data_IF_909416265636
#
_entry.id   IF_909416265636
#
_cell.length_a   1.000
_cell.length_b   1.000
_cell.length_c   1.000
_cell.angle_alpha   90.00
_cell.angle_beta   90.00
_cell.angle_gamma   90.00
#
_symmetry.space_group_name_H-M   'P 1'
#
loop_
_entity.id
_entity.type
_entity.pdbx_description
1 polymer ?
#
# COMPACT_ATOMS: atom_id res chain seq x y z
N UNK A 1 -10.63 12.51 -18.20
CA UNK A 1 -9.94 11.13 -17.26
C UNK A 1 -8.65 12.37 -17.17
N UNK A 2 -8.40 12.84 -16.08
CA UNK A 2 -6.77 13.28 -15.62
C UNK A 2 -5.84 12.18 -15.94
N UNK A 3 -4.55 12.60 -15.99
CA UNK A 3 -3.36 11.17 -15.74
C UNK A 3 -3.21 10.64 -14.87
N UNK A 4 -3.81 11.27 -13.46
CA UNK A 4 -3.32 11.07 -12.45
C UNK A 4 -4.76 10.04 -12.05
N UNK A 5 -6.00 9.69 -12.61
CA UNK A 5 -6.49 9.01 -12.59
C UNK A 5 -6.52 7.44 -12.26
N UNK A 6 -5.56 7.30 -13.23
CA UNK A 6 -4.74 5.81 -13.65
C UNK A 6 -3.28 5.69 -13.25
N UNK A 7 -2.94 5.24 -11.80
CA UNK A 7 -1.08 4.67 -11.75
C UNK A 7 -1.21 3.32 -12.25
N UNK A 8 -0.07 3.17 -12.62
CA UNK A 8 0.24 2.12 -13.26
C UNK A 8 1.89 1.11 -12.55
N UNK A 9 2.08 0.09 -11.92
CA UNK A 9 3.41 -0.41 -11.41
C UNK A 9 3.61 -1.44 -12.26
N UNK A 10 5.02 -0.66 -13.31
CA UNK A 10 5.23 -1.59 -14.42
C UNK A 10 6.81 -1.76 -14.80
N UNK A 11 6.96 -2.62 -15.17
CA UNK A 11 8.79 -2.85 -15.51
C UNK A 11 8.67 -3.69 -16.88
N UNK A 12 9.52 -5.42 -16.13
CA UNK A 12 9.88 -5.94 -17.33
C UNK A 12 8.39 -6.73 -18.17
N UNK A 13 7.72 -6.94 -17.40
CA UNK A 13 6.30 -7.51 -18.40
C UNK A 13 5.78 -6.86 -19.31
N UNK A 14 5.95 -5.60 -19.25
CA UNK A 14 5.88 -4.53 -20.87
C UNK A 14 6.26 -3.16 -20.86
N UNK A 15 7.33 -3.00 -21.67
CA UNK A 15 7.70 -1.82 -21.89
C UNK A 15 6.86 -0.49 -21.63
N UNK A 16 7.33 0.18 -21.04
CA UNK A 16 6.60 1.90 -20.84
C UNK A 16 5.85 2.80 -21.77
N UNK A 17 6.60 2.55 -22.79
CA UNK A 17 6.14 3.21 -24.82
C UNK A 17 4.96 2.77 -24.89
N UNK A 18 4.73 1.01 -24.78
CA UNK A 18 3.41 0.51 -25.16
C UNK A 18 1.83 0.65 -24.17
N UNK A 19 2.72 1.33 -23.08
CA UNK A 19 1.52 1.54 -22.49
C UNK A 19 0.91 3.44 -22.34
N UNK A 20 2.05 3.96 -22.80
CA UNK A 20 0.70 5.35 -23.23
C UNK A 20 0.07 5.25 -24.33
N UNK A 21 0.50 4.12 -25.33
CA UNK A 21 -0.68 4.01 -26.16
C UNK A 21 -1.85 3.19 -25.81
N UNK A 22 -2.19 2.58 -24.65
CA UNK A 22 -3.27 1.95 -24.16
C UNK A 22 -3.85 3.20 -23.17
N UNK A 23 -3.35 3.41 -22.53
CA UNK A 23 -4.47 4.21 -21.43
C UNK A 23 -3.59 5.95 -21.45
N UNK A 24 -4.42 6.95 -20.40
CA UNK A 24 -3.42 8.23 -20.46
C UNK A 24 -3.84 7.72 -18.55
N UNK A 25 -2.03 7.56 -18.40
CA UNK A 25 -1.97 7.01 -16.98
C UNK A 25 -0.70 7.78 -16.65
N UNK A 26 -0.30 7.31 -15.38
CA UNK A 26 0.91 7.69 -14.69
C UNK A 26 1.64 5.77 -15.04
N UNK A 27 2.78 5.88 -15.01
CA UNK A 27 3.57 4.67 -15.33
C UNK A 27 4.32 4.79 -13.99
N UNK A 28 4.92 4.21 -12.95
CA UNK A 28 5.59 4.20 -12.17
C UNK A 28 6.40 2.57 -12.33
N UNK A 29 7.20 2.58 -11.48
CA UNK A 29 8.72 1.73 -11.82
C UNK A 29 7.93 0.20 -10.76
N UNK A 30 8.49 -0.94 -11.33
CA UNK A 30 7.84 -1.99 -10.61
C UNK A 30 7.41 -1.69 -9.06
N UNK A 31 6.81 -1.92 -8.68
CA UNK A 31 6.26 -1.51 -7.22
C UNK A 31 7.19 -2.51 -5.89
N UNK A 32 7.47 -1.56 -5.46
CA UNK A 32 8.15 -1.93 -3.65
C UNK A 32 7.74 -1.80 -2.47
N UNK A 33 8.05 -1.84 -1.45
CA UNK A 33 7.37 -1.49 -0.41
C UNK A 33 7.48 -0.35 0.15
N UNK A 34 6.20 0.15 0.09
CA UNK A 34 6.00 1.80 0.71
C UNK A 34 5.20 2.02 -0.61
N UNK A 35 5.51 1.87 -1.91
CA UNK A 35 5.27 2.38 -3.35
C UNK A 35 3.46 2.90 -3.51
N UNK A 36 2.56 1.52 -3.13
CA UNK A 36 1.37 1.86 -2.97
C UNK A 36 0.92 3.42 -2.26
N UNK A 37 1.45 2.59 -0.92
CA UNK A 37 0.97 4.00 -0.28
C UNK A 37 1.70 5.29 -0.62
N UNK A 38 2.89 5.53 -0.71
CA UNK A 38 3.31 7.16 -1.89
C UNK A 38 2.37 7.27 -2.99
N UNK A 39 1.64 6.25 -3.61
CA UNK A 39 1.15 6.56 -4.77
C UNK A 39 -0.22 6.74 -4.69
N UNK A 40 -1.02 6.96 -3.34
CA UNK A 40 -1.97 7.23 -2.10
C UNK A 40 -1.91 8.92 -2.49
N UNK A 41 -0.80 9.27 -2.19
CA UNK A 41 -0.98 10.61 -2.57
C UNK A 41 -1.14 11.27 -3.88
N UNK A 42 -0.83 10.35 -4.97
CA UNK A 42 -1.20 11.21 -6.41
C UNK A 42 -2.91 11.06 -6.18
N UNK A 43 -3.85 10.81 -5.46
CA UNK A 43 -5.13 10.34 -5.83
C UNK A 43 -5.93 9.58 -6.41
N UNK A 44 -5.05 8.46 -6.99
CA UNK A 44 -5.65 8.17 -8.03
C UNK A 44 -6.88 7.51 -7.77
N UNK A 45 -7.79 7.08 -9.18
CA UNK A 45 -9.33 6.40 -8.81
C UNK A 45 -8.98 5.01 -8.71
N UNK A 46 -7.58 4.35 -9.45
CA UNK A 46 -7.20 2.87 -9.96
C UNK A 46 -5.80 3.08 -10.35
N UNK A 47 -5.37 1.76 -9.66
CA UNK A 47 -4.02 1.28 -9.21
C UNK A 47 -4.08 0.34 -10.09
N UNK A 48 -3.05 0.20 -10.68
CA UNK A 48 -3.17 -1.09 -11.69
C UNK A 48 -1.37 -1.25 -11.18
N UNK A 49 -1.63 -2.83 -10.57
CA UNK A 49 -0.12 -3.83 -9.93
C UNK A 49 0.35 -4.43 -10.97
N UNK A 50 1.10 -4.01 -11.84
CA UNK A 50 1.65 -5.26 -13.01
C UNK A 50 2.51 -6.12 -12.30
N UNK A 51 3.77 -5.39 -12.06
CA UNK A 51 5.16 -5.32 -11.72
C UNK A 51 5.50 -5.29 -10.34
N UNK A 52 6.64 -5.70 -9.90
CA UNK A 52 6.90 -5.42 -8.26
C UNK A 52 8.66 -5.99 -8.37
N UNK A 53 9.27 -5.27 -7.69
CA UNK A 53 10.67 -5.80 -7.25
C UNK A 53 10.75 -7.12 -6.40
N UNK A 54 11.78 -8.04 -6.72
CA UNK A 54 11.87 -9.21 -5.49
C UNK A 54 12.92 -9.27 -4.85
N UNK A 55 13.56 -10.41 -3.75
CA UNK A 55 14.43 -10.25 -3.54
C UNK A 55 15.40 -8.75 -2.95
N UNK A 56 16.08 -8.42 -4.13
CA UNK A 56 17.12 -6.81 -4.06
C UNK A 56 16.47 -5.85 -2.96
N UNK A 57 14.99 -5.67 -3.10
CA UNK A 57 14.41 -5.19 -1.59
C UNK A 57 13.22 -5.50 -1.13
N UNK A 58 12.54 -5.47 -0.02
CA UNK A 58 11.15 -5.82 0.14
C UNK A 58 10.31 -5.92 -0.91
N UNK A 59 9.37 -6.62 -1.16
CA UNK A 59 8.13 -6.55 -1.99
C UNK A 59 6.83 -5.72 -1.53
N UNK A 60 6.25 -5.29 -2.41
CA UNK A 60 4.82 -4.90 -2.17
C UNK A 60 4.34 -5.71 -0.87
N UNK A 61 3.51 -4.88 0.26
CA UNK A 61 2.95 -5.69 0.99
C UNK A 61 1.40 -5.70 0.80
N UNK A 62 0.91 -6.91 1.17
CA UNK A 62 -0.28 -6.84 1.46
C UNK A 62 -1.52 -5.72 2.35
N UNK A 63 -0.85 -5.29 2.99
CA UNK A 63 -1.12 -4.31 3.74
C UNK A 63 -1.56 -2.99 3.12
N UNK A 64 -0.25 -2.68 2.28
CA UNK A 64 -0.43 -1.07 0.57
C UNK A 64 -1.61 -1.09 0.30
N UNK A 65 -1.98 -2.34 -0.24
CA UNK A 65 -3.42 -2.88 -1.34
C UNK A 65 -4.27 -3.00 -0.48
N UNK A 66 -4.45 -3.32 0.95
CA UNK A 66 -5.73 -2.98 1.78
C UNK A 66 -6.32 -1.90 1.85
N UNK A 67 -5.07 -0.87 2.33
CA UNK A 67 -5.14 0.67 2.24
C UNK A 67 -5.37 1.33 1.48
N UNK A 68 -5.05 0.81 -0.20
CA UNK A 68 -5.81 1.25 -0.96
C UNK A 68 -6.77 1.13 -1.33
N UNK A 69 -7.55 -0.44 -0.83
CA UNK A 69 -8.71 -0.66 -1.05
C UNK A 69 -10.10 -0.21 -0.26
N UNK A 70 -9.58 0.37 1.14
CA UNK A 70 -9.79 1.16 1.93
C UNK A 70 -10.05 2.54 2.19
N UNK A 71 -9.31 3.29 1.26
CA UNK A 71 -9.14 4.38 0.53
C UNK A 71 -10.55 4.52 -0.73
N UNK A 72 -10.97 3.38 -1.04
CA UNK A 72 -11.66 3.43 -2.11
C UNK A 72 -10.88 3.64 -3.82
N UNK A 73 -9.75 3.38 -3.68
CA UNK A 73 -9.05 3.32 -4.63
C UNK A 73 -9.18 1.97 -5.00
N UNK A 74 -9.56 1.71 -6.52
CA UNK A 74 -10.01 0.33 -7.08
C UNK A 74 -8.61 0.18 -7.36
N UNK A 75 -7.75 -1.67 -7.29
CA UNK A 75 -6.92 -1.73 -7.58
C UNK A 75 -7.04 -3.36 -8.57
N UNK A 76 -6.25 -2.85 -9.37
CA UNK A 76 -6.28 -4.68 -10.43
C UNK A 76 -4.68 -5.06 -10.10
N UNK A 77 -4.89 -6.34 -10.74
CA UNK A 77 -3.41 -6.66 -10.52
C UNK A 77 -3.37 -8.14 -11.52
N UNK A 78 -2.51 -8.14 -12.30
CA UNK A 78 -2.02 -9.55 -12.90
C UNK A 78 -0.81 -9.28 -13.62
N UNK A 79 -0.26 -10.09 -14.33
CA UNK A 79 0.42 -10.85 -15.19
C UNK A 79 2.06 -11.63 -14.57
N UNK A 80 2.17 -10.64 -13.11
CA UNK A 80 3.58 -10.92 -12.61
C UNK A 80 3.68 -10.52 -10.82
N UNK A 81 4.02 -10.00 -10.02
CA UNK A 81 3.60 -9.53 -8.88
C UNK A 81 2.21 -9.05 -8.62
N UNK A 82 1.76 -8.30 -9.58
CA UNK A 82 0.34 -8.35 -9.37
C UNK A 82 -0.49 -9.34 -9.77
N UNK A 83 -0.65 -10.25 -10.44
CA UNK A 83 -1.35 -11.30 -9.98
C UNK A 83 -1.29 -12.32 -8.81
N UNK A 84 -0.24 -12.48 -8.38
CA UNK A 84 0.02 -12.96 -7.20
C UNK A 84 -0.78 -12.13 -5.96
N UNK A 85 -0.52 -11.15 -5.91
CA UNK A 85 -1.36 -10.17 -4.82
C UNK A 85 -2.81 -10.07 -5.21
N UNK A 86 -3.08 -10.33 -6.47
CA UNK A 86 -4.96 -10.31 -6.81
C UNK A 86 -5.23 -12.05 -6.27
N UNK A 87 -4.68 -12.61 -6.58
CA UNK A 87 -5.03 -14.23 -6.04
C UNK A 87 -4.73 -13.90 -4.38
N UNK A 88 -4.06 -13.87 -3.96
CA UNK A 88 -4.25 -13.19 -2.19
C UNK A 88 -5.33 -12.52 -1.59
N UNK A 89 -5.65 -11.52 -2.33
CA UNK A 89 -6.65 -10.96 -2.20
C UNK A 89 -7.35 -10.00 -2.81
N UNK A 90 -7.97 -11.16 -3.64
CA UNK A 90 -9.69 -11.20 -5.01
C UNK A 90 -10.72 -10.80 -3.30
N UNK A 91 -10.67 -12.02 -2.53
CA UNK A 91 -11.68 -12.00 -1.42
C UNK A 91 -11.88 -10.37 -0.61
N UNK A 92 -10.56 -10.01 -0.56
CA UNK A 92 -11.10 -8.32 -0.21
C UNK A 92 -11.01 -7.35 -1.39
N UNK A 93 -11.38 -7.70 -2.45
CA UNK A 93 -11.68 -6.70 -2.91
C UNK A 93 -10.89 -6.40 -4.34
N UNK A 94 -9.43 -6.73 -4.32
CA UNK A 94 -8.54 -6.54 -5.69
C UNK A 94 -9.38 -6.92 -6.99
N UNK A 95 -9.26 -7.01 -7.91
CA UNK A 95 -9.36 -7.24 -9.01
C UNK A 95 -8.06 -7.92 -9.70
N UNK A 96 -8.28 -9.24 -9.80
CA UNK A 96 -7.57 -10.21 -10.59
C UNK A 96 -7.63 -10.03 -12.57
N UNK A 97 -7.02 -10.15 -12.92
CA UNK A 97 -7.18 -10.21 -14.19
C UNK A 97 -5.81 -11.34 -15.21
N UNK A 98 -5.90 -11.76 -15.82
CA UNK A 98 -5.50 -12.77 -16.89
C UNK A 98 -4.82 -13.98 -16.55
N UNK A 99 -4.85 -14.73 -17.14
CA UNK A 99 -4.22 -16.41 -16.86
C UNK A 99 -3.18 -16.56 -15.67
N UNK A 100 -1.89 -15.95 -15.68
CA UNK A 100 -1.03 -15.99 -14.41
C UNK A 100 -2.25 -15.84 -13.30
N UNK A 101 -3.40 -14.91 -13.52
CA UNK A 101 -4.04 -14.83 -11.98
C UNK A 101 -4.93 -15.83 -11.68
N UNK A 102 -5.34 -16.32 -12.70
CA UNK A 102 -6.47 -17.40 -12.65
C UNK A 102 -5.41 -18.44 -12.16
N UNK A 103 -4.25 -19.24 -12.92
CA UNK A 103 -3.51 -19.86 -12.30
C UNK A 103 -3.54 -19.89 -10.90
N UNK A 104 -3.07 -18.88 -10.56
CA UNK A 104 -2.03 -19.04 -9.13
C UNK A 104 -4.12 -19.03 -7.98
N UNK A 105 -4.92 -17.99 -8.26
CA UNK A 105 -5.95 -18.56 -7.88
C UNK A 105 -6.49 -19.66 -7.37
N UNK A 106 -6.26 -20.64 -9.14
CA UNK A 106 -7.24 -21.92 -9.22
C UNK A 106 -5.75 -23.03 -8.54
N UNK A 107 -4.54 -22.42 -7.70
CA UNK A 107 -3.67 -23.31 -6.93
C UNK A 107 -2.64 -24.06 -8.07
N UNK A 108 -2.84 -23.59 -9.94
CA UNK A 108 -1.94 -24.12 -10.15
C UNK A 108 -0.95 -23.83 -10.09
N UNK A 109 -0.25 -22.58 -10.04
CA UNK A 109 0.77 -22.02 -9.39
C UNK A 109 0.44 -21.84 -7.86
N UNK A 110 1.91 -22.13 -7.43
CA UNK A 110 2.00 -21.69 -5.98
C UNK A 110 3.52 -20.96 -5.48
N UNK A 111 4.42 -21.12 -6.53
CA UNK A 111 5.46 -20.77 -6.04
C UNK A 111 5.73 -19.66 -6.84
N UNK A 112 6.29 -18.69 -6.01
CA UNK A 112 6.58 -16.82 -6.72
C UNK A 112 7.48 -16.62 -7.62
N UNK A 113 8.89 -18.09 -7.43
CA UNK A 113 9.81 -18.24 -8.98
C UNK A 113 8.93 -18.34 -10.14
N UNK A 114 7.70 -18.84 -10.35
CA UNK A 114 6.82 -18.91 -11.49
C UNK A 114 6.98 -17.29 -12.51
N UNK A 115 6.66 -16.15 -12.12
CA UNK A 115 6.90 -15.03 -12.75
C UNK A 115 8.20 -14.13 -12.61
N UNK A 116 8.96 -14.73 -11.61
CA UNK A 116 10.23 -14.26 -11.38
C UNK A 116 11.87 -13.92 -12.27
N UNK A 117 11.83 -13.24 -12.60
CA UNK A 117 13.03 -12.72 -13.63
C UNK A 117 14.12 -12.00 -12.99
N UNK A 118 15.20 -11.63 -13.42
CA UNK A 118 16.25 -10.91 -13.15
C UNK A 118 16.04 -9.64 -14.53
N UNK A 119 16.08 -8.03 -14.39
CA UNK A 119 15.76 -7.45 -15.41
C UNK A 119 16.55 -6.03 -14.80
N UNK A 120 16.86 -5.60 -15.80
CA UNK A 120 17.94 -4.66 -15.77
C UNK A 120 17.43 -3.62 -15.29
N UNK A 121 18.19 -1.73 -15.01
CA UNK A 121 17.86 -0.86 -14.04
C UNK A 121 16.26 0.05 -15.00
N UNK A 122 16.25 0.77 -14.08
CA UNK A 122 15.65 2.22 -14.54
C UNK A 122 16.19 2.74 -16.05
N UNK A 123 17.43 2.98 -16.03
CA UNK A 123 18.21 3.72 -17.37
C UNK A 123 18.02 2.66 -18.45
N UNK A 124 17.50 0.99 -18.33
CA UNK A 124 17.64 0.47 -19.38
C UNK A 124 15.97 -0.04 -19.64
N UNK A 125 14.96 0.69 -18.98
CA UNK A 125 13.40 0.40 -19.19
C UNK A 125 13.12 -0.79 -18.44
N UNK A 126 13.79 -1.47 -17.67
CA UNK A 126 13.47 -2.91 -16.84
C UNK A 126 13.32 -4.06 -17.66
N UNK A 127 14.51 -3.72 -18.68
CA UNK A 127 14.09 -5.08 -19.68
C UNK A 127 14.63 -6.11 -19.20
N UNK A 128 13.73 -7.24 -19.84
CA UNK A 128 13.89 -8.58 -19.17
C UNK A 128 15.38 -9.18 -19.43
N UNK A 129 16.44 -9.41 -18.61
CA UNK A 129 17.55 -10.24 -18.56
C UNK A 129 17.25 -11.91 -18.54
N UNK A 130 16.34 -12.48 -18.15
CA UNK A 130 16.00 -13.69 -18.14
C UNK A 130 14.59 -14.28 -18.28
N UNK A 131 14.44 -15.45 -18.25
CA UNK A 131 12.99 -15.51 -18.47
C UNK A 131 12.20 -16.39 -17.74
N UNK A 132 10.90 -15.93 -17.22
CA UNK A 132 9.89 -16.57 -16.25
C UNK A 132 9.45 -17.21 -16.90
N UNK A 133 9.23 -18.64 -15.49
CA UNK A 133 8.54 -19.93 -16.17
C UNK A 133 6.90 -20.36 -16.40
N UNK A 134 6.29 -19.21 -16.56
CA UNK A 134 4.93 -18.74 -16.97
C UNK A 134 5.16 -18.70 -18.82
N UNK A 135 6.08 -17.93 -18.83
CA UNK A 135 6.56 -17.69 -20.57
C UNK A 135 7.02 -19.42 -20.92
N UNK A 136 7.34 -19.97 -19.81
CA UNK A 136 8.00 -21.24 -20.54
C UNK A 136 6.72 -22.27 -20.62
N UNK A 137 5.65 -21.90 -19.78
CA UNK A 137 4.67 -22.53 -19.80
C UNK A 137 3.66 -22.25 -21.28
N UNK A 138 3.47 -21.07 -21.40
CA UNK A 138 2.97 -20.36 -22.35
C UNK A 138 3.49 -21.00 -23.95
N UNK A 139 4.57 -21.13 -23.92
CA UNK A 139 5.38 -21.66 -25.34
C UNK A 139 5.72 -23.18 -24.91
N UNK A 140 5.57 -23.90 -24.25
CA UNK A 140 5.09 -25.28 -24.07
C UNK A 140 3.73 -25.48 -24.78
N UNK A 141 2.70 -24.96 -24.07
CA UNK A 141 1.54 -25.10 -24.80
C UNK A 141 0.92 -24.90 -26.19
N UNK A 142 2.01 -23.77 -26.23
CA UNK A 142 1.85 -22.83 -28.33
C UNK A 142 2.26 -24.37 -29.26
N UNK A 143 3.40 -24.72 -28.72
CA UNK A 143 3.96 -25.74 -28.96
C UNK A 143 3.57 -26.54 -29.28
N UNK A 144 2.98 -27.54 -28.45
CA UNK A 144 2.05 -28.65 -28.48
C UNK A 144 0.42 -28.52 -29.64
N UNK A 145 -0.18 -27.30 -29.20
CA UNK A 145 -0.61 -26.77 -30.20
C UNK A 145 -0.74 -26.47 -31.83
N UNK A 146 0.91 -26.20 -31.98
CA UNK A 146 1.09 -26.01 -33.06
C UNK A 146 2.00 -27.16 -34.00
N UNK A 147 1.46 -28.21 -32.99
CA UNK A 147 2.52 -29.56 -33.40
C UNK A 147 3.91 -29.43 -33.21
N UNK A 148 4.41 -28.22 -33.02
CA UNK A 148 5.88 -28.58 -33.04
C UNK A 148 6.61 -29.46 -31.75
N UNK A 149 5.67 -29.61 -30.65
CA UNK A 149 6.32 -30.33 -29.74
C UNK A 149 5.01 -31.44 -29.63
N UNK A 150 5.55 -32.86 -29.12
CA UNK A 150 4.60 -33.62 -28.72
C UNK A 150 4.00 -33.14 -27.18
N UNK A 151 3.03 -33.59 -26.30
CA UNK A 151 2.92 -33.88 -25.33
C UNK A 151 3.88 -33.78 -24.07
N UNK A 152 4.44 -35.02 -24.54
CA UNK A 152 5.92 -35.26 -23.60
C UNK A 152 6.75 -34.60 -23.53
N UNK A 153 7.30 -33.65 -25.15
CA UNK A 153 8.26 -32.59 -24.78
C UNK A 153 7.91 -31.81 -24.13
N UNK A 154 6.63 -31.29 -24.94
CA UNK A 154 6.35 -29.91 -23.98
C UNK A 154 6.40 -30.17 -22.58
N UNK A 155 6.26 -31.01 -22.33
CA UNK A 155 6.16 -31.50 -20.56
C UNK A 155 7.87 -31.28 -20.25
N UNK A 156 8.26 -31.63 -20.59
CA UNK A 156 10.05 -31.89 -20.50
C UNK A 156 10.69 -30.58 -20.38
N UNK A 157 10.26 -29.27 -21.32
CA UNK A 157 10.61 -28.50 -21.43
C UNK A 157 10.36 -27.33 -20.26
N UNK A 158 9.07 -27.84 -19.89
CA UNK A 158 8.54 -26.86 -18.55
C UNK A 158 9.09 -27.14 -17.39
N UNK A 159 9.61 -28.75 -17.37
CA UNK A 159 10.32 -29.36 -15.93
C UNK A 159 11.74 -28.86 -15.99
N UNK A 160 12.25 -29.00 -17.53
CA UNK A 160 13.87 -28.43 -17.26
C UNK A 160 13.98 -27.04 -16.84
N UNK A 161 13.08 -26.23 -17.28
CA UNK A 161 12.94 -24.68 -16.65
C UNK A 161 12.81 -24.50 -15.48
N UNK A 162 11.97 -25.32 -14.55
CA UNK A 162 11.59 -25.42 -13.53
C UNK A 162 12.60 -25.69 -12.49
N UNK A 163 13.93 -26.67 -12.86
CA UNK A 163 15.23 -27.01 -12.94
C UNK A 163 15.99 -25.68 -12.30
N UNK A 164 15.79 -24.90 -13.25
CA UNK A 164 16.81 -23.74 -13.62
C UNK A 164 16.14 -22.50 -12.61
N UNK A 165 16.77 -22.11 -11.48
CA UNK A 165 17.36 -20.82 -10.75
C UNK A 165 17.11 -19.96 -12.17
N UNK A 166 15.42 -19.00 -11.54
CA UNK A 166 14.86 -17.44 -12.35
C UNK A 166 16.22 -17.14 -12.82
N UNK A 167 16.95 -16.52 -11.60
CA UNK A 167 18.25 -15.65 -12.37
C UNK A 167 19.45 -16.50 -13.22
N UNK A 168 18.64 -17.39 -13.56
CA UNK A 168 20.01 -18.04 -14.73
C UNK A 168 19.18 -18.48 -16.01
N UNK A 169 17.39 -18.51 -16.13
CA UNK A 169 16.84 -19.12 -16.95
C UNK A 169 16.58 -18.20 -18.31
N UNK A 170 17.26 -18.91 -19.31
CA UNK A 170 16.96 -18.35 -20.86
C UNK A 170 16.93 -19.72 -21.22
N UNK A 171 15.93 -19.05 -22.89
CA UNK A 171 15.50 -19.94 -23.49
C UNK A 171 16.95 -20.86 -24.23
N UNK A 172 17.95 -20.30 -24.43
CA UNK A 172 19.01 -21.30 -25.02
C UNK A 172 19.66 -22.31 -23.69
N UNK A 173 19.47 -22.14 -22.38
CA UNK A 173 19.39 -22.79 -21.22
C UNK A 173 18.33 -23.73 -21.00
N UNK A 174 17.09 -23.56 -21.12
CA UNK A 174 16.21 -24.45 -21.22
C UNK A 174 15.95 -25.24 -22.19
N UNK A 175 16.16 -24.76 -23.16
CA UNK A 175 15.95 -25.95 -24.49
C UNK A 175 17.36 -26.89 -24.58
N UNK A 176 18.45 -26.72 -24.23
CA UNK A 176 19.75 -27.38 -23.97
C UNK A 176 19.27 -28.53 -22.67
N UNK A 177 18.69 -27.98 -21.16
CA UNK A 177 18.84 -28.66 -20.31
C UNK A 177 17.14 -29.85 -20.41
N UNK A 178 16.16 -29.47 -21.27
CA UNK A 178 15.29 -30.19 -21.67
C UNK A 178 15.93 -31.38 -23.00
N UNK A 179 16.99 -30.92 -23.15
CA UNK A 179 17.80 -32.25 -24.11
C UNK A 179 16.75 -32.18 -25.28
N UNK A 180 16.11 -31.61 -25.90
CA UNK A 180 15.60 -31.65 -27.01
C UNK A 180 16.33 -31.70 -28.23
N UNK A 181 15.92 -32.74 -29.20
CA UNK A 181 17.25 -32.56 -30.17
C UNK A 181 15.87 -33.13 -31.38
N UNK A 182 16.79 -33.00 -32.69
CA UNK A 182 16.32 -33.05 -33.94
C UNK A 182 14.89 -32.70 -34.90
N UNK A 183 14.28 -33.05 -35.48
CA UNK A 183 13.26 -32.53 -35.54
C UNK A 183 12.22 -31.49 -34.74
N UNK A 184 12.71 -31.85 -33.35
CA UNK A 184 11.82 -30.97 -32.32
C UNK A 184 12.50 -29.97 -31.55
N UNK A 185 13.27 -30.16 -31.84
CA UNK A 185 14.55 -28.75 -31.35
C UNK A 185 14.28 -27.89 -32.70
N UNK A 186 14.21 -27.83 -33.73
CA UNK A 186 14.56 -27.37 -34.85
C UNK A 186 12.78 -26.72 -34.76
N UNK A 187 11.79 -26.64 -35.19
CA UNK A 187 10.30 -26.87 -34.68
C UNK A 187 10.36 -25.87 -33.69
N UNK A 188 10.44 -25.88 -32.56
CA UNK A 188 10.89 -25.03 -31.20
C UNK A 188 11.80 -23.98 -31.60
N UNK A 189 12.62 -23.88 -31.98
CA UNK A 189 13.64 -22.60 -32.41
C UNK A 189 12.93 -22.18 -33.66
N UNK A 190 12.44 -22.14 -34.30
CA UNK A 190 11.37 -21.72 -35.13
C UNK A 190 10.24 -20.95 -34.95
N UNK A 191 9.30 -21.33 -33.53
CA UNK A 191 8.36 -21.22 -33.10
C UNK A 191 9.34 -19.80 -32.22
N UNK A 192 10.00 -19.95 -31.60
CA UNK A 192 10.63 -19.35 -30.64
C UNK A 192 11.33 -17.81 -31.13
N UNK A 193 11.56 -18.18 -32.84
CA UNK A 193 12.42 -17.13 -33.49
C UNK A 193 11.51 -16.18 -34.39
N UNK A 194 10.02 -16.54 -33.80
CA UNK A 194 8.80 -15.76 -34.47
C UNK A 194 8.43 -14.69 -33.72
N UNK A 195 8.81 -14.88 -32.66
CA UNK A 195 8.81 -14.06 -31.33
C UNK A 195 8.05 -15.32 -30.33
N UNK A 196 8.78 -15.50 -29.22
CA UNK A 196 8.03 -16.74 -28.31
C UNK A 196 6.94 -15.53 -27.45
N UNK A 197 6.44 -16.89 -27.27
CA UNK A 197 4.80 -16.33 -26.85
C UNK A 197 5.37 -15.74 -25.46
N UNK A 198 4.31 -14.84 -25.15
CA UNK A 198 5.42 -13.57 -23.77
C UNK A 198 3.84 -13.58 -23.10
N UNK A 199 3.20 -14.62 -21.99
CA UNK A 199 2.31 -14.76 -21.45
C UNK A 199 2.00 -13.67 -20.15
N UNK A 200 3.57 -13.20 -19.88
CA UNK A 200 3.16 -11.54 -18.92
C UNK A 200 3.12 -10.52 -19.48
N UNK A 201 3.16 -10.51 -20.96
CA UNK A 201 3.14 -9.06 -21.87
C UNK A 201 1.42 -9.32 -22.15
N UNK A 202 1.19 -10.49 -22.37
CA UNK A 202 -0.19 -10.67 -22.46
C UNK A 202 -1.25 -10.29 -21.43
N UNK A 203 -1.08 -10.93 -20.30
CA UNK A 203 -1.75 -10.26 -19.15
C UNK A 203 -1.38 -8.97 -18.70
N UNK A 204 -0.26 -8.35 -18.76
CA UNK A 204 0.00 -6.49 -18.52
C UNK A 204 -1.07 -6.23 -19.38
N UNK A 205 -1.47 -6.47 -20.60
CA UNK A 205 -2.40 -5.52 -21.66
C UNK A 205 -3.43 -5.60 -21.24
N UNK A 206 -3.81 -7.26 -20.76
CA UNK A 206 -5.37 -7.14 -20.24
C UNK A 206 -5.56 -6.22 -18.64
N UNK A 207 -4.39 -6.44 -17.98
CA UNK A 207 -4.69 -5.70 -16.86
C UNK A 207 -4.71 -4.29 -16.97
N UNK A 208 -3.85 -3.89 -17.72
CA UNK A 208 -4.14 -2.17 -17.92
C UNK A 208 -5.21 -1.61 -18.80
N UNK A 209 -5.87 -2.96 -19.83
CA UNK A 209 -7.00 -2.35 -20.74
C UNK A 209 -7.87 -2.37 -19.47
N UNK A 210 -8.45 -3.26 -18.74
CA UNK A 210 -9.23 -3.53 -18.01
C UNK A 210 -9.05 -2.26 -16.88
N UNK A 211 -8.43 -1.95 -16.23
CA UNK A 211 -7.95 -0.57 -15.36
C UNK A 211 -8.59 0.53 -15.94
N UNK A 212 -8.11 0.39 -17.22
CA UNK A 212 -8.42 2.14 -18.05
C UNK A 212 -9.65 1.89 -18.64
N UNK A 213 -10.44 0.98 -19.02
CA UNK A 213 -11.82 0.68 -18.78
C UNK A 213 -12.46 0.98 -17.91
N UNK A 214 -12.15 0.95 -16.84
CA UNK A 214 -12.98 0.72 -15.29
C UNK A 214 -12.65 2.65 -15.34
N UNK A 215 -11.71 2.82 -15.04
CA UNK A 215 -11.55 4.84 -15.07
C UNK A 215 -12.46 5.32 -16.04
N UNK A 216 -13.00 4.64 -17.37
CA UNK A 216 -13.49 5.45 -18.44
C UNK A 216 -15.14 5.26 -18.16
N UNK A 217 -15.47 4.33 -17.24
CA UNK A 217 -17.17 3.89 -16.96
C UNK A 217 -17.10 4.82 -15.69
N UNK A 218 -18.71 5.55 -15.69
CA UNK A 218 -19.47 6.43 -14.24
C UNK A 218 -19.31 5.97 -13.36
N UNK A 219 -19.30 6.24 -12.52
CA UNK A 219 -18.98 6.46 -11.06
C UNK A 219 -19.14 4.83 -10.44
N UNK A 220 -18.11 3.91 -10.59
CA UNK A 220 -17.97 2.99 -9.75
C UNK A 220 -18.13 3.20 -8.31
N UNK A 221 -19.10 2.88 -7.94
CA UNK A 221 -18.88 3.14 -5.74
C UNK A 221 -18.09 1.67 -5.60
N UNK A 222 -16.63 1.52 -5.27
CA UNK A 222 -16.06 0.16 -4.89
C UNK A 222 -17.16 -0.38 -3.43
N UNK A 223 -17.57 -1.61 -3.44
CA UNK A 223 -18.08 -2.05 -2.46
C UNK A 223 -17.37 -1.80 -0.67
N UNK A 224 -18.16 -0.84 -0.12
CA UNK A 224 -17.61 -0.33 1.00
C UNK A 224 -17.66 -1.34 1.93
N UNK A 225 -16.14 -2.36 2.10
CA UNK A 225 -16.34 -3.32 2.79
C UNK A 225 -14.86 -2.50 4.10
N UNK A 226 -15.22 -1.56 4.85
CA UNK A 226 -14.39 -1.09 6.10
C UNK A 226 -14.73 -1.94 7.31
N UNK A 227 -14.07 -3.18 7.41
CA UNK A 227 -13.76 -3.70 8.38
C UNK A 227 -12.26 -2.74 8.58
N UNK A 228 -12.38 -1.48 9.32
CA UNK A 228 -10.64 -1.03 9.68
C UNK A 228 -9.77 -1.66 10.57
N UNK A 229 -9.36 -2.62 9.97
CA UNK A 229 -8.32 -3.50 10.55
C UNK A 229 -7.02 -2.80 11.05
N UNK A 230 -6.89 -2.50 12.62
CA UNK A 230 -5.94 -2.05 13.06
C UNK A 230 -4.28 -2.55 13.00
N UNK A 231 -3.61 -2.08 12.00
CA UNK A 231 -2.39 -2.49 11.26
C UNK A 231 -1.59 -3.01 12.44
N UNK A 232 -0.65 -3.99 13.02
CA UNK A 232 0.58 -3.97 13.60
C UNK A 232 1.50 -3.23 13.96
N UNK A 233 2.13 -2.86 14.84
CA UNK A 233 2.79 -1.62 15.06
C UNK A 233 4.16 -1.53 14.03
N UNK A 234 4.51 -2.89 13.03
CA UNK A 234 5.45 -2.34 12.81
C UNK A 234 4.90 -1.98 11.15
N UNK A 235 3.87 -2.63 11.11
CA UNK A 235 3.09 -1.88 9.56
C UNK A 235 2.48 -0.12 10.14
N UNK A 236 2.15 -0.66 11.32
CA UNK A 236 2.13 2.00 11.38
C UNK A 236 3.66 2.06 11.19
N UNK A 237 4.69 1.80 12.00
CA UNK A 237 5.87 2.46 12.17
C UNK A 237 6.18 2.39 10.32
N UNK A 238 6.45 1.45 10.09
CA UNK A 238 6.55 1.74 8.38
C UNK A 238 5.90 2.78 7.74
N UNK A 239 4.41 2.41 7.84
CA UNK A 239 3.72 3.48 6.76
C UNK A 239 3.85 4.86 7.13
N UNK A 240 4.47 5.14 8.51
CA UNK A 240 4.07 6.22 8.77
C UNK A 240 5.68 7.10 8.26
N UNK A 241 6.55 6.34 8.17
CA UNK A 241 7.76 6.91 7.30
C UNK A 241 7.78 6.98 6.11
N UNK A 242 7.59 5.39 5.28
CA UNK A 242 6.72 5.78 3.80
C UNK A 242 6.32 6.43 2.90
N UNK A 243 4.96 7.11 3.59
CA UNK A 243 3.99 7.95 3.35
C UNK A 243 4.56 9.11 2.83
N UNK A 244 3.80 10.01 2.40
CA UNK A 244 4.28 11.35 2.38
C UNK A 244 2.96 12.30 2.41
N UNK A 245 3.65 13.72 3.07
CA UNK A 245 2.93 14.97 3.66
C UNK A 245 2.89 15.68 2.45
N UNK A 246 1.90 16.41 1.93
CA UNK A 246 1.85 17.41 0.56
C UNK A 246 1.36 18.50 1.39
N UNK A 247 3.06 19.23 1.14
CA UNK A 247 2.78 20.93 1.23
C UNK A 247 2.77 21.93 -0.30
N UNK A 248 1.70 22.00 -0.04
CA UNK A 248 1.46 23.05 -0.87
C UNK A 248 1.21 22.03 -2.40
N UNK A 249 2.34 22.16 -3.52
CA UNK A 249 2.25 21.49 -4.66
C UNK A 249 3.40 20.42 -4.72
N UNK A 250 4.13 19.94 -3.05
CA UNK A 250 5.16 20.07 -3.28
C UNK A 250 5.15 18.60 -2.20
N UNK A 251 5.09 17.36 -2.54
CA UNK A 251 5.77 16.14 -1.77
C UNK A 251 7.02 16.14 -0.55
N UNK A 252 6.40 15.59 0.14
CA UNK A 252 7.58 15.72 1.51
C UNK A 252 7.05 14.47 1.63
N UNK A 253 8.63 13.52 1.91
CA UNK A 253 8.62 11.78 2.86
C UNK A 253 8.28 12.37 4.21
N UNK A 254 7.43 11.67 4.95
CA UNK A 254 7.08 11.90 6.17
C UNK A 254 8.09 11.30 6.94
N UNK A 255 9.74 10.83 6.40
CA UNK A 255 10.67 10.03 7.34
C UNK A 255 11.72 11.42 7.00
N UNK A 256 11.13 12.13 6.77
CA UNK A 256 12.16 13.61 6.26
C UNK A 256 11.58 14.45 7.68
N UNK A 257 10.21 14.69 7.49
CA UNK A 257 9.46 15.26 8.42
C UNK A 257 9.45 14.86 9.65
N UNK A 258 9.84 13.79 10.24
CA UNK A 258 10.04 13.04 11.48
C UNK A 258 11.43 13.25 12.04
N UNK A 259 12.66 13.18 11.34
CA UNK A 259 14.12 13.58 11.28
C UNK A 259 14.19 14.78 11.64
N UNK A 260 13.47 16.06 11.11
CA UNK A 260 13.54 17.76 11.19
C UNK A 260 12.71 17.61 12.55
N UNK A 261 11.56 16.69 13.01
CA UNK A 261 10.73 16.72 14.28
C UNK A 261 11.48 16.32 15.03
N UNK A 262 12.63 15.34 15.67
CA UNK A 262 13.40 14.60 16.55
C UNK A 262 14.66 15.66 16.74
N UNK A 263 15.03 16.29 15.84
CA UNK A 263 15.99 17.08 15.74
C UNK A 263 15.69 18.52 16.56
N UNK A 264 14.25 19.32 16.75
CA UNK A 264 13.62 20.57 17.32
C UNK A 264 13.78 20.13 18.65
N UNK A 265 13.83 21.88 18.89
CA UNK A 265 13.76 21.74 20.80
C UNK A 265 12.32 21.18 21.21
N UNK A 266 11.91 20.68 22.35
CA UNK A 266 11.04 20.02 22.80
C UNK A 266 10.02 18.72 21.92
N UNK A 267 10.96 18.07 21.13
CA UNK A 267 10.89 16.80 20.48
C UNK A 267 10.73 15.86 21.07
N UNK A 268 11.06 15.81 22.59
CA UNK A 268 10.88 14.62 23.85
C UNK A 268 9.74 14.77 24.36
N UNK A 269 9.64 15.99 24.45
CA UNK A 269 7.66 16.49 25.09
C UNK A 269 6.70 16.38 24.35
N UNK A 270 7.41 16.63 22.67
CA UNK A 270 6.05 16.25 21.93
C UNK A 270 5.90 14.69 21.98
N UNK A 271 6.77 14.12 21.50
CA UNK A 271 6.95 12.62 21.50
C UNK A 271 5.93 11.78 22.86
N UNK A 272 6.12 12.25 24.47
CA UNK A 272 5.83 11.70 25.33
C UNK A 272 4.13 12.30 25.23
N UNK A 273 3.76 13.22 24.98
CA UNK A 273 2.35 13.50 24.92
C UNK A 273 1.54 13.02 23.79
N UNK A 274 2.01 12.65 22.38
CA UNK A 274 1.69 11.91 21.27
C UNK A 274 1.36 10.39 22.14
N UNK A 275 2.37 9.48 22.59
CA UNK A 275 2.71 8.13 23.77
C UNK A 275 1.57 8.21 24.58
N UNK A 276 1.56 9.22 25.27
CA UNK A 276 0.44 9.36 26.45
C UNK A 276 -0.67 8.96 26.10
N UNK A 277 -1.46 10.00 24.91
CA UNK A 277 -2.47 9.78 23.90
C UNK A 277 -2.91 8.75 23.38
N UNK A 278 -1.77 7.74 22.82
CA UNK A 278 -1.88 6.72 21.59
C UNK A 278 -1.98 5.33 22.90
N UNK A 279 -1.35 5.50 24.52
CA UNK A 279 -1.35 4.15 25.58
C UNK A 279 -2.86 4.14 26.06
N UNK A 280 -3.39 5.96 26.28
CA UNK A 280 -4.66 5.98 26.84
C UNK A 280 -5.58 5.26 25.97
N UNK A 281 -5.77 5.59 24.59
CA UNK A 281 -6.80 5.03 23.93
C UNK A 281 -6.27 3.82 23.53
N UNK A 282 -4.94 2.94 23.33
CA UNK A 282 -5.10 1.55 23.65
C UNK A 282 -5.71 1.15 25.02
N UNK A 283 -5.37 1.73 26.18
CA UNK A 283 -5.94 0.99 27.42
C UNK A 283 -7.55 1.16 27.24
N UNK A 284 -7.99 1.92 27.15
CA UNK A 284 -9.48 2.34 27.10
C UNK A 284 -10.13 0.85 25.78
N UNK A 285 -9.55 1.08 25.03
CA UNK A 285 -9.70 -0.75 23.72
C UNK A 285 -9.65 -1.60 24.80
N UNK A 286 -8.50 -1.89 25.33
CA UNK A 286 -8.19 -3.17 26.22
C UNK A 286 -9.42 -3.54 27.25
N UNK A 287 -9.83 -2.08 27.91
CA UNK A 287 -10.86 -2.54 28.85
C UNK A 287 -12.37 -2.65 28.16
N UNK A 288 -12.56 -2.51 27.16
CA UNK A 288 -13.83 -2.77 25.92
C UNK A 288 -14.30 -1.48 26.09
N UNK A 289 -13.74 -0.30 25.91
CA UNK A 289 -14.61 1.18 25.40
C UNK A 289 -14.90 0.97 24.30
N UNK A 290 -15.93 1.11 23.87
CA UNK A 290 -16.25 1.72 22.27
C UNK A 290 -16.45 2.99 22.41
N UNK A 291 -16.77 3.32 20.67
CA UNK A 291 -17.08 4.78 20.25
C UNK A 291 -17.73 4.49 19.16
N UNK A 292 -18.49 5.41 19.21
CA UNK A 292 -19.96 5.58 18.05
C UNK A 292 -19.31 6.16 16.99
N UNK A 293 -19.71 6.57 15.77
CA UNK A 293 -19.70 7.33 14.90
C UNK A 293 -20.01 8.71 15.21
N UNK A 294 -20.91 9.25 16.18
CA UNK A 294 -21.04 10.41 16.62
C UNK A 294 -20.14 10.71 17.52
N UNK A 295 -19.50 10.10 18.07
CA UNK A 295 -18.23 10.20 19.23
C UNK A 295 -16.56 10.62 17.96
N UNK A 296 -16.49 10.02 17.33
CA UNK A 296 -15.31 10.05 16.51
C UNK A 296 -16.07 11.14 15.97
N UNK A 297 -16.53 11.16 15.22
CA UNK A 297 -17.21 12.83 14.54
C UNK A 297 -17.38 14.41 15.32
N UNK A 298 -17.74 14.07 16.93
CA UNK A 298 -17.32 15.32 17.85
C UNK A 298 -15.73 14.78 17.82
N UNK A 299 -15.16 14.38 18.12
CA UNK A 299 -13.84 14.18 18.26
C UNK A 299 -13.01 15.16 17.26
N UNK A 300 -12.86 14.55 15.76
CA UNK A 300 -12.83 15.28 14.18
C UNK A 300 -13.16 16.79 14.65
N UNK A 301 -14.52 17.39 14.96
CA UNK A 301 -14.96 18.48 15.10
C UNK A 301 -14.29 19.28 16.11
N UNK A 302 -14.00 19.17 17.25
CA UNK A 302 -13.23 19.34 18.49
C UNK A 302 -12.01 19.63 18.53
N UNK A 303 -11.25 18.80 17.17
CA UNK A 303 -9.70 19.14 16.81
C UNK A 303 -9.60 19.92 16.24
N UNK A 304 -10.71 19.97 14.83
CA UNK A 304 -10.78 21.20 13.76
C UNK A 304 -10.58 22.72 14.97
N UNK A 305 -11.38 22.34 15.76
CA UNK A 305 -12.10 23.86 16.64
C UNK A 305 -10.76 24.20 17.03
N UNK A 306 -9.92 23.59 18.20
CA UNK A 306 -8.61 23.91 18.15
C UNK A 306 -7.93 24.36 17.56
N UNK A 307 -7.59 23.81 16.65
CA UNK A 307 -7.07 24.73 15.10
C UNK A 307 -7.51 26.03 15.09
N UNK A 308 -8.18 26.38 15.06
CA UNK A 308 -9.31 27.32 14.27
C UNK A 308 -9.31 27.77 12.86
N UNK A 309 -9.69 25.88 12.31
CA UNK A 309 -9.56 25.96 11.00
C UNK A 309 -11.18 25.76 10.20
N UNK A 310 -11.27 26.56 9.51
CA UNK A 310 -12.36 25.86 8.54
C UNK A 310 -12.81 25.00 8.31
N UNK A 311 -13.65 24.04 7.73
CA UNK A 311 -13.57 22.81 7.22
C UNK A 311 -12.81 22.26 5.97
N UNK A 312 -12.95 23.03 5.23
CA UNK A 312 -11.82 23.32 3.96
C UNK A 312 -10.54 23.28 4.71
N UNK A 313 -10.14 24.27 5.39
CA UNK A 313 -8.55 23.98 5.79
C UNK A 313 -8.17 23.07 6.25
N UNK A 314 -9.47 22.44 7.31
CA UNK A 314 -8.99 21.14 8.11
C UNK A 314 -8.68 19.70 7.25
N UNK A 315 -9.24 19.99 6.03
CA UNK A 315 -8.82 18.82 4.85
C UNK A 315 -7.87 18.93 4.22
N UNK A 316 -7.13 20.42 4.14
CA UNK A 316 -5.86 20.76 3.63
C UNK A 316 -4.66 20.13 4.67
N UNK A 317 -5.02 20.57 6.21
CA UNK A 317 -4.36 20.70 7.10
C UNK A 317 -4.29 19.00 7.42
N UNK A 318 -5.38 17.88 7.32
CA UNK A 318 -4.96 16.57 7.52
C UNK A 318 -4.16 15.84 6.32
N UNK A 319 -4.04 16.29 4.98
CA UNK A 319 -3.03 16.22 4.05
C UNK A 319 -1.75 16.62 4.24
N UNK A 320 -1.75 17.95 4.55
CA UNK A 320 -0.16 18.35 4.86
C UNK A 320 0.23 17.55 6.14
N UNK A 321 -0.70 17.17 6.75
CA UNK A 321 0.03 16.07 8.24
C UNK A 321 0.05 14.99 7.88
N UNK A 322 0.14 14.49 6.33
CA UNK A 322 0.27 12.97 6.05
C UNK A 322 -0.95 11.95 6.08
N UNK A 323 -2.26 12.71 6.47
CA UNK A 323 -3.27 12.17 7.05
C UNK A 323 -4.30 11.85 5.68
N UNK A 324 -4.57 10.56 5.72
CA UNK A 324 -4.98 9.78 4.55
C UNK A 324 -6.78 10.12 5.50
N UNK A 325 -7.73 9.41 4.44
CA UNK A 325 -9.19 9.04 4.85
C UNK A 325 -8.99 8.46 6.23
N UNK A 326 -8.53 6.81 5.92
CA UNK A 326 -8.32 6.08 6.86
C UNK A 326 -8.10 6.50 8.22
N UNK A 327 -6.73 6.92 8.04
CA UNK A 327 -5.41 7.36 9.11
C UNK A 327 -6.25 8.37 9.85
N UNK A 328 -7.10 9.83 9.42
CA UNK A 328 -7.27 10.51 10.22
C UNK A 328 -8.78 10.08 11.01
N UNK A 329 -9.62 9.08 10.04
CA UNK A 329 -10.66 8.47 11.01
C UNK A 329 -10.35 7.54 12.30
N UNK A 330 -8.73 6.74 12.18
CA UNK A 330 -8.55 6.56 13.05
C UNK A 330 -7.84 7.05 14.49
N UNK A 331 -7.38 8.22 14.09
CA UNK A 331 -6.95 8.83 14.68
C UNK A 331 -8.49 9.83 15.66
N UNK A 332 -9.24 10.28 14.77
CA UNK A 332 -10.24 10.68 15.25
C UNK A 332 -11.03 9.51 17.02
N UNK A 333 -11.02 8.42 16.48
CA UNK A 333 -11.06 7.78 17.05
C UNK A 333 -10.68 7.54 18.76
N UNK A 334 -9.22 7.14 18.43
CA UNK A 334 -8.52 7.44 19.32
C UNK A 334 -8.26 8.86 19.94
N UNK A 335 -8.11 9.44 19.91
CA UNK A 335 -8.81 10.91 20.28
C UNK A 335 -10.28 10.91 20.89
N UNK A 336 -11.13 10.41 20.35
CA UNK A 336 -12.56 9.97 21.05
C UNK A 336 -12.33 8.93 22.12
N UNK A 337 -11.49 7.40 22.32
CA UNK A 337 -11.34 6.91 23.36
C UNK A 337 -11.04 7.03 24.65
N UNK A 338 -9.67 8.38 23.74
CA UNK A 338 -9.04 9.07 25.21
C UNK A 338 -9.44 9.91 25.90
N UNK A 339 -10.83 10.66 25.15
CA UNK A 339 -11.86 11.58 25.98
C UNK A 339 -12.72 10.74 26.66
N UNK A 340 -13.66 9.64 26.23
CA UNK A 340 -14.28 8.58 27.23
C UNK A 340 -13.55 8.33 28.23
N UNK A 341 -12.28 7.95 28.39
CA UNK A 341 -11.83 7.52 29.55
C UNK A 341 -11.31 8.37 30.41
N UNK A 342 -10.80 9.95 29.64
CA UNK A 342 -10.65 11.11 30.87
C UNK A 342 -11.48 11.05 31.87
N UNK A 343 -12.89 11.38 30.48
CA UNK A 343 -14.34 12.04 30.94
C UNK A 343 -15.18 10.89 32.49
N UNK A 344 -14.27 9.60 32.34
CA UNK A 344 -14.99 8.67 33.50
C UNK A 344 -13.68 8.09 34.68
N UNK A 345 -12.82 8.87 34.41
CA UNK A 345 -11.77 8.55 35.14
C UNK A 345 -11.74 7.98 36.86
N UNK A 346 -12.59 8.95 37.23
CA UNK A 346 -13.02 8.18 38.89
C UNK A 346 -13.85 7.23 38.86
N UNK A 347 -13.85 6.73 37.95
CA UNK A 347 -14.61 5.09 37.70
C UNK A 347 -13.79 3.92 36.67
N UNK A 348 -12.37 4.73 36.35
CA UNK A 348 -11.60 3.85 35.28
C UNK A 348 -10.90 2.82 36.16
N UNK A 349 -10.87 2.95 37.06
CA UNK A 349 -9.55 2.29 38.59
C UNK A 349 -10.74 2.50 39.72
N UNK A 350 -10.48 1.22 40.77
CA UNK A 350 -10.79 2.13 42.23
C UNK A 350 -9.56 3.14 42.95
N UNK A 351 -10.78 3.94 43.66
CA UNK A 351 -10.39 5.27 43.51
C UNK A 351 -9.76 6.51 42.52
N UNK A 352 -10.07 5.96 41.25
CA UNK A 352 -10.09 6.91 40.10
C UNK A 352 -9.59 8.40 40.64
N UNK A 353 -8.68 9.49 39.34
CA UNK A 353 -8.84 10.66 39.97
C UNK A 353 -10.37 11.39 39.52
N UNK A 354 -10.76 12.46 40.02
CA UNK A 354 -11.49 13.63 39.53
C UNK A 354 -11.05 14.38 38.27
N UNK A 355 -11.54 15.61 38.15
CA UNK A 355 -11.12 16.78 37.42
C UNK A 355 -10.46 17.77 37.89
N UNK A 356 -10.89 17.98 38.88
CA UNK A 356 -10.17 18.92 39.96
C UNK A 356 -9.15 18.45 40.45
N UNK A 357 -8.90 17.21 40.70
CA UNK A 357 -7.32 16.79 40.59
C UNK A 357 -6.57 16.58 39.48
N UNK A 358 -7.07 16.31 38.65
CA UNK A 358 -6.34 16.46 37.12
C UNK A 358 -5.81 18.53 36.78
N UNK A 359 -6.64 19.21 36.94
CA UNK A 359 -6.61 20.08 36.92
C UNK A 359 -5.66 20.65 37.98
N UNK A 360 -5.48 20.39 39.14
CA UNK A 360 -4.97 21.00 40.44
C UNK A 360 -3.22 20.47 39.97
N UNK A 361 -2.97 19.42 39.74
CA UNK A 361 -1.76 18.27 39.24
C UNK A 361 -1.59 19.23 38.18
N UNK A 362 -1.86 19.51 36.62
CA UNK A 362 -1.13 20.11 36.08
C UNK A 362 -1.18 21.74 36.16
N UNK A 363 -1.68 22.33 36.87
CA UNK A 363 -1.54 23.50 36.93
C UNK A 363 -0.43 24.30 37.90
N UNK A 364 -0.16 22.84 39.15
CA UNK A 364 0.91 22.81 39.61
C UNK A 364 2.08 22.55 39.05
N UNK A 365 2.40 21.58 38.01
CA UNK A 365 3.67 21.19 37.34
C UNK A 365 4.15 22.40 36.31
N UNK A 366 2.98 23.18 35.66
CA UNK A 366 3.05 24.27 34.45
C UNK A 366 3.34 25.60 35.52
N UNK A 367 3.37 25.80 36.92
CA UNK A 367 3.48 26.76 37.60
C UNK A 367 2.42 27.59 37.87
N UNK A 368 1.55 27.23 37.11
CA UNK A 368 -0.10 28.33 36.90
C UNK A 368 -0.71 28.42 38.41
N UNK A 369 -0.70 27.55 38.94
CA UNK A 369 -1.02 27.31 40.63
C UNK A 369 -0.85 28.82 41.00
N UNK A 370 0.70 28.61 41.17
CA UNK A 370 1.55 29.72 42.11
C UNK A 370 0.91 31.25 41.21
N UNK A 371 1.17 30.84 39.98
CA UNK A 371 0.67 32.24 39.27
C UNK A 371 -0.25 33.05 39.84
N UNK A 372 -1.47 32.11 39.69
CA UNK A 372 -3.14 32.33 40.09
C UNK A 372 -3.19 32.67 41.45
N UNK A 373 -2.24 31.94 42.29
CA UNK A 373 -2.78 31.90 43.79
C UNK A 373 -1.77 33.35 44.24
N UNK A 374 -0.66 34.14 42.96
CA UNK A 374 -0.75 34.93 43.45
C UNK A 374 -1.22 36.47 43.17
N UNK A 375 -1.91 36.33 42.13
CA UNK A 375 -2.85 37.39 41.25
C UNK A 375 -4.01 37.25 42.34
N UNK A 376 -4.90 36.15 42.86
CA UNK A 376 -5.86 36.40 43.75
C UNK A 376 -5.71 37.41 44.90
N UNK A 377 -4.11 36.62 45.61
CA UNK A 377 -3.86 37.66 46.52
C UNK A 377 -3.48 38.63 46.76
N UNK A 378 -2.98 39.75 45.75
CA UNK A 378 -2.93 40.95 45.17
C UNK A 378 -4.37 41.33 44.82
N UNK A 379 -5.31 40.78 44.28
CA UNK A 379 -6.44 41.20 44.09
C UNK A 379 -7.69 41.65 45.43
N UNK A 380 -7.37 41.09 46.96
CA UNK A 380 -8.06 41.14 47.58
C UNK A 380 -7.45 42.18 48.70
N UNK A 381 -6.08 42.08 48.30
CA UNK A 381 -5.43 43.59 49.38
C UNK A 381 -5.69 44.85 47.86
N UNK A 382 -6.60 45.05 46.75
CA UNK A 382 -7.04 46.08 46.55
C UNK A 382 -8.82 46.88 46.83
N UNK A 383 -9.41 45.43 47.51
CA UNK A 383 -10.87 45.98 48.16
C UNK A 383 -11.10 46.10 49.34
N UNK A 384 -9.54 45.75 49.96
CA UNK A 384 -9.18 46.26 51.43
C UNK A 384 -8.90 47.45 51.38
#
# INVERSE_FOLDING_TARGET
>A
MKRSDLVIFLGPSLPAPDVQRLARCIVLPPARQGDVWRALALRPRVIALVDGVFESVPSVWHHEILDALDAGVAVFGGASMGALRAAELSRHGMVGVGRIFEWYRDGVLQDDAEVALLHAGPELGFRPLTLPLVNVRRAAEVAVAEGALAPRQGALLVRAAQRLHYGVRTWRRVVAAARLAGSARARLDVLLARGAPDLKADDARATIAAAAAFVAAPAYAPPVRAVLRRPSSLVRRHKLTATVSRAGRRAVANGDVLAALAAAPGAAALAEEGLRRTLLAAFARSLGYEVTVADVEGAREAWRRALALTPAGFTRFLAESGLDGADSARLCEDLALERRLLTGAARVVPDGPSQDEGLALGARLAGTWAAESRRIARGRRRLS
#
